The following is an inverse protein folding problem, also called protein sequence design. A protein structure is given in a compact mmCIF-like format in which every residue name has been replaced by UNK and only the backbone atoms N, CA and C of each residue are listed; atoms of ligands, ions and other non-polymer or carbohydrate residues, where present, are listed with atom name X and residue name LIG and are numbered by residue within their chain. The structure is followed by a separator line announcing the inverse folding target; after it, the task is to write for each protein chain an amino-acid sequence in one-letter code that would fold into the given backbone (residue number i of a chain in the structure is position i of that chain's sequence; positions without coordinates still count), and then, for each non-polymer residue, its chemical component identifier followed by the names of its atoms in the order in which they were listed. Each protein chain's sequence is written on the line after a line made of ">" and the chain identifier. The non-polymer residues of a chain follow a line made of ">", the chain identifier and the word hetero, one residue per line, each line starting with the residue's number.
data_IF_251751927663
#
_entry.id   IF_251751927663
#
_cell.length_a   1.000
_cell.length_b   1.000
_cell.length_c   1.000
_cell.angle_alpha   90.00
_cell.angle_beta   90.00
_cell.angle_gamma   90.00
#
_symmetry.space_group_name_H-M   'P 1'
#
loop_
_entity.id
_entity.type
_entity.pdbx_description
1 polymer ?
#
# COMPACT_ATOMS: atom_id res chain seq x y z
N UNK A 1 13.04 0.02 10.73
CA UNK A 1 13.13 -1.17 9.77
C UNK A 1 13.01 -0.43 8.29
N UNK A 2 14.05 -0.70 7.20
CA UNK A 2 13.66 -0.10 6.18
C UNK A 2 12.49 0.19 5.87
N UNK A 3 11.37 -1.03 5.86
CA UNK A 3 10.36 -0.24 5.90
C UNK A 3 9.19 0.56 6.49
N UNK A 4 9.87 0.99 7.30
CA UNK A 4 8.94 1.93 8.08
C UNK A 4 9.68 3.30 7.44
N UNK A 5 11.13 3.22 7.35
CA UNK A 5 11.80 4.80 6.03
C UNK A 5 10.84 5.24 5.36
N UNK A 6 10.61 3.94 4.53
CA UNK A 6 10.39 4.23 3.32
C UNK A 6 9.10 4.90 3.51
N UNK A 7 8.01 4.02 4.18
CA UNK A 7 6.46 4.50 4.36
C UNK A 7 6.45 5.80 5.15
N UNK A 8 7.85 6.52 5.99
CA UNK A 8 7.68 7.73 6.03
C UNK A 8 8.31 8.80 5.39
N UNK A 9 8.72 8.09 4.48
CA UNK A 9 9.42 9.24 3.36
C UNK A 9 8.67 9.34 2.37
N UNK A 10 7.49 8.11 1.82
CA UNK A 10 5.99 8.22 1.31
C UNK A 10 5.40 9.98 2.21
N UNK A 11 5.02 9.08 2.79
CA UNK A 11 4.20 10.19 4.02
C UNK A 11 3.97 11.59 3.61
N UNK A 12 5.82 11.84 3.79
CA UNK A 12 6.01 13.32 3.96
C UNK A 12 6.24 13.32 2.90
N UNK A 13 5.99 12.97 1.68
CA UNK A 13 5.89 13.22 -0.08
C UNK A 13 4.61 13.49 -0.21
N UNK A 14 3.81 12.72 0.25
CA UNK A 14 1.84 13.03 0.34
C UNK A 14 1.80 14.44 0.69
N UNK A 15 2.28 14.46 1.59
CA UNK A 15 1.85 15.70 2.60
C UNK A 15 2.54 16.92 1.46
N UNK A 16 3.77 17.07 1.46
CA UNK A 16 4.55 18.10 0.82
C UNK A 16 3.49 18.37 -1.07
N UNK A 17 3.20 17.48 -1.34
CA UNK A 17 2.53 17.23 -3.01
C UNK A 17 1.33 17.54 -2.97
N UNK A 18 0.25 16.76 -2.08
CA UNK A 18 -0.68 16.74 -1.53
C UNK A 18 -1.32 15.48 -2.55
N UNK A 19 -0.79 14.90 -2.97
CA UNK A 19 -1.10 13.42 -4.12
C UNK A 19 -0.41 12.49 -2.94
N UNK A 20 -1.69 11.14 -3.60
CA UNK A 20 -0.81 10.08 -3.22
C UNK A 20 0.05 9.34 -3.45
N UNK A 21 1.00 8.55 -2.90
CA UNK A 21 2.13 7.88 -3.49
C UNK A 21 2.55 6.81 -2.98
N UNK A 22 1.56 6.77 -1.53
CA UNK A 22 1.69 5.52 -0.93
C UNK A 22 0.60 4.50 -1.14
N UNK A 23 0.91 3.42 -1.79
CA UNK A 23 -0.20 2.24 -1.87
C UNK A 23 0.27 0.77 -1.70
N UNK A 24 -0.37 0.64 -0.20
CA UNK A 24 0.11 -0.30 0.67
C UNK A 24 0.00 -1.84 0.44
N UNK A 25 0.81 -2.93 -0.32
CA UNK A 25 0.13 -4.32 -0.42
C UNK A 25 0.29 -5.06 0.84
N UNK A 26 -0.39 -5.95 0.94
CA UNK A 26 0.25 -6.98 1.88
C UNK A 26 0.55 -8.35 1.59
N UNK A 27 1.74 -9.26 1.69
CA UNK A 27 1.56 -10.45 1.48
C UNK A 27 1.66 -11.33 2.30
N UNK A 28 1.55 -11.33 3.65
CA UNK A 28 1.40 -11.74 4.73
C UNK A 28 0.55 -10.78 6.04
N UNK A 29 -0.12 -11.47 7.06
CA UNK A 29 -0.59 -10.51 8.32
C UNK A 29 0.18 -9.88 9.13
N UNK A 30 1.37 -9.85 8.53
CA UNK A 30 2.48 -9.20 9.55
C UNK A 30 2.50 -7.52 9.86
N UNK A 31 1.90 -6.95 8.72
CA UNK A 31 1.35 -5.30 9.10
C UNK A 31 0.30 -5.48 10.00
N UNK A 32 -0.27 -6.35 9.86
CA UNK A 32 -1.75 -6.68 10.83
C UNK A 32 -1.44 -6.64 12.45
N UNK A 33 -0.59 -7.07 12.31
CA UNK A 33 0.06 -8.18 13.87
C UNK A 33 1.04 -7.50 14.25
N UNK A 34 1.47 -6.29 13.43
CA UNK A 34 3.24 -5.67 14.37
C UNK A 34 1.72 -4.41 14.85
N UNK A 35 2.87 -4.45 16.18
CA UNK A 35 2.68 -2.96 17.36
C UNK A 35 3.40 -1.64 16.96
N UNK A 36 4.13 -2.14 15.87
CA UNK A 36 4.67 -0.61 15.38
C UNK A 36 3.50 0.78 15.07
N UNK A 37 4.34 1.55 15.49
CA UNK A 37 3.46 2.68 15.12
C UNK A 37 2.98 2.86 14.20
N UNK A 38 4.14 2.90 13.19
CA UNK A 38 3.83 3.30 11.34
C UNK A 38 2.73 2.29 10.72
N UNK A 39 2.99 0.69 11.04
CA UNK A 39 1.79 -0.25 10.77
C UNK A 39 1.11 -0.05 11.06
N UNK A 40 0.52 0.57 12.54
CA UNK A 40 -0.94 1.50 13.19
C UNK A 40 -1.69 2.05 12.36
N UNK A 41 -0.37 3.10 12.37
CA UNK A 41 -0.95 4.27 10.97
C UNK A 41 -1.75 4.08 9.97
N UNK A 42 -0.89 3.03 8.97
CA UNK A 42 -0.85 2.48 7.77
C UNK A 42 -2.31 1.96 8.12
N UNK A 43 -2.71 1.03 8.86
CA UNK A 43 -4.30 0.38 8.77
C UNK A 43 -5.01 1.43 9.12
N UNK A 44 -4.90 2.21 9.68
CA UNK A 44 -5.86 3.08 9.88
C UNK A 44 -6.23 4.02 9.18
N UNK A 45 -4.99 4.39 8.49
CA UNK A 45 -4.95 5.93 7.46
C UNK A 45 -4.90 5.49 5.64
N UNK A 46 -4.79 3.85 5.71
CA UNK A 46 -4.52 3.89 4.24
C UNK A 46 -5.82 2.04 4.02
N UNK A 47 -6.23 1.71 2.48
CA UNK A 47 -6.53 1.09 2.06
C UNK A 47 -5.44 -0.26 1.72
N UNK A 48 -4.64 -1.38 2.45
CA UNK A 48 -3.94 -2.14 2.39
C UNK A 48 -4.63 -3.18 1.66
N UNK A 49 -4.06 -3.18 0.42
CA UNK A 49 -4.53 -4.61 -0.24
C UNK A 49 -3.98 -5.75 -0.21
N UNK A 50 -4.74 -6.79 -0.42
CA UNK A 50 -4.60 -8.05 -0.17
C UNK A 50 -3.83 -9.08 -1.22
N UNK A 51 -3.02 -9.15 -1.15
CA UNK A 51 -2.19 -10.05 -2.40
C UNK A 51 -1.73 -11.45 -1.26
N UNK A 52 -1.98 -11.55 -0.23
CA UNK A 52 -1.63 -13.19 0.10
C UNK A 52 -1.84 -14.53 -0.70
N UNK A 53 -2.77 -14.43 -1.48
CA UNK A 53 -2.81 -15.02 -2.52
C UNK A 53 -2.23 -15.17 -4.55
N UNK A 54 -1.10 -14.17 -3.64
CA UNK A 54 -0.34 -14.07 -5.07
C UNK A 54 0.50 -15.40 -5.89
N UNK A 55 0.74 -16.73 -5.63
CA UNK A 55 0.67 -17.70 -5.99
C UNK A 55 -0.47 -18.15 -6.94
N UNK A 56 -1.75 -18.30 -6.08
CA UNK A 56 -3.14 -18.93 -7.39
C UNK A 56 -3.02 -17.56 -8.21
N UNK A 57 -2.63 -18.00 -9.39
CA UNK A 57 -2.33 -17.62 -10.85
C UNK A 57 -3.65 -16.44 -11.05
N UNK A 58 -4.58 -17.15 -10.84
CA UNK A 58 -5.86 -16.40 -10.83
C UNK A 58 -6.28 -15.31 -10.44
N UNK A 59 -6.69 -15.34 -8.81
CA UNK A 59 -6.04 -14.82 -7.67
C UNK A 59 -4.99 -13.13 -7.62
N UNK A 60 -3.65 -13.55 -8.21
CA UNK A 60 -2.74 -12.55 -7.89
C UNK A 60 -2.92 -11.53 -9.87
N UNK A 61 -3.71 -12.78 -10.84
CA UNK A 61 -3.82 -11.65 -11.89
C UNK A 61 -5.29 -10.51 -11.48
N UNK A 62 -6.18 -11.01 -10.97
CA UNK A 62 -7.22 -10.14 -10.26
C UNK A 62 -6.58 -8.74 -9.49
N UNK A 63 -6.33 -9.29 -8.36
CA UNK A 63 -5.46 -8.56 -7.53
C UNK A 63 -4.79 -7.52 -7.93
N UNK A 64 -3.68 -8.32 -8.95
CA UNK A 64 -2.64 -7.09 -9.80
C UNK A 64 -3.53 -6.37 -10.69
N UNK A 65 -4.45 -6.33 -11.50
CA UNK A 65 -4.95 -5.70 -12.12
C UNK A 65 -5.69 -4.62 -11.50
N UNK A 66 -6.36 -4.61 -10.21
CA UNK A 66 -6.92 -3.69 -9.61
C UNK A 66 -5.70 -2.83 -8.96
N UNK A 67 -5.06 -3.16 -8.74
CA UNK A 67 -3.83 -2.37 -8.40
C UNK A 67 -3.08 -1.51 -9.34
N UNK A 68 -3.09 -2.46 -10.64
CA UNK A 68 -2.73 -1.50 -12.15
C UNK A 68 -3.89 0.13 -12.25
N UNK A 69 -5.00 -0.42 -11.87
CA UNK A 69 -6.20 0.64 -12.32
C UNK A 69 -5.97 1.41 -11.49
N UNK A 70 -6.47 1.24 -10.21
CA UNK A 70 -5.37 2.39 -9.14
C UNK A 70 -4.34 3.20 -9.24
N UNK A 71 -3.63 2.66 -9.44
CA UNK A 71 -2.04 3.61 -10.23
C UNK A 71 -2.17 4.41 -11.68
N UNK A 72 -3.48 4.04 -12.17
CA UNK A 72 -3.15 5.01 -13.32
C UNK A 72 -4.50 5.79 -13.17
N UNK A 73 -5.45 5.66 -12.16
CA UNK A 73 -6.29 6.49 -12.15
C UNK A 73 -5.81 7.92 -11.67
N UNK A 74 -4.62 7.50 -10.16
CA UNK A 74 -4.17 8.43 -9.66
C UNK A 74 -3.22 9.14 -10.44
N UNK A 75 -2.85 8.27 -11.46
CA UNK A 75 -2.18 9.40 -12.38
C UNK A 75 -2.62 10.50 -13.66
N UNK A 76 -4.10 10.32 -13.60
CA UNK A 76 -5.27 10.96 -14.35
C UNK A 76 -5.34 11.69 -13.94
N UNK A 77 -5.49 11.88 -12.68
CA UNK A 77 -5.86 13.38 -11.25
C UNK A 77 -5.18 14.59 -11.23
N UNK A 78 -4.18 15.09 -12.28
CA UNK A 78 -3.62 15.86 -12.13
C UNK A 78 -4.25 17.36 -13.54
#
# INVERSE_FOLDING_TARGET
>A
SWVEREVRAALEKEDKRQTSVLFPIRLDDAVMESDKEWAANIRRTRHIRDFREWKKYDAYKESFGRLLQDLQQEGVRE
#
